data_IF_722074790840
#
_entry.id   IF_722074790840
#
_cell.length_a   1.000
_cell.length_b   1.000
_cell.length_c   1.000
_cell.angle_alpha   90.00
_cell.angle_beta   90.00
_cell.angle_gamma   90.00
#
_symmetry.space_group_name_H-M   'P 1'
#
loop_
_entity.id
_entity.type
_entity.pdbx_description
1 polymer ?
#
# COMPACT_ATOMS: atom_id res chain seq x y z
N UNK A 1 -7.13 -10.29 21.11
CA UNK A 1 -6.22 -8.86 21.04
C UNK A 1 -4.70 -9.62 21.98
N UNK A 2 -3.57 -9.71 21.24
CA UNK A 2 -2.19 -9.76 21.88
C UNK A 2 -1.79 -8.25 21.90
N UNK A 3 -1.56 -8.03 23.22
CA UNK A 3 -0.40 -6.76 23.54
C UNK A 3 0.78 -7.08 23.56
N UNK A 4 1.17 -5.61 22.82
CA UNK A 4 2.80 -5.37 23.04
C UNK A 4 3.63 -6.56 24.36
N UNK A 5 4.72 -6.52 24.32
CA UNK A 5 5.35 -7.59 25.90
C UNK A 5 5.82 -6.56 26.37
N UNK A 6 5.82 -6.79 28.02
CA UNK A 6 6.03 -5.28 28.72
C UNK A 6 7.68 -5.00 28.70
N UNK A 7 8.44 -5.80 28.07
CA UNK A 7 9.78 -5.74 28.01
C UNK A 7 10.24 -5.35 26.40
N UNK A 8 8.81 -5.04 25.44
CA UNK A 8 9.35 -4.39 23.90
C UNK A 8 9.92 -3.62 24.20
N UNK A 9 11.18 -3.04 23.07
CA UNK A 9 11.90 -1.69 23.21
C UNK A 9 10.95 -0.39 22.92
N UNK A 10 9.69 -0.79 22.13
CA UNK A 10 9.24 0.54 21.66
C UNK A 10 7.61 0.14 22.02
N UNK A 11 6.89 1.17 21.59
CA UNK A 11 5.23 0.46 21.44
C UNK A 11 4.96 0.94 20.26
N UNK A 12 4.37 0.56 19.16
CA UNK A 12 3.77 0.74 17.70
C UNK A 12 2.34 0.82 17.79
N UNK A 13 2.31 2.51 17.60
CA UNK A 13 0.50 2.72 17.30
C UNK A 13 -0.25 1.98 16.59
N UNK A 14 0.38 1.70 15.18
CA UNK A 14 -0.74 0.59 14.55
C UNK A 14 -0.73 -0.59 14.65
N UNK A 15 -1.93 -0.94 15.01
CA UNK A 15 -2.55 -2.62 15.23
C UNK A 15 -2.05 -3.18 14.02
N UNK A 16 -1.52 -4.56 13.67
CA UNK A 16 -1.23 -5.76 13.02
C UNK A 16 -2.79 -6.41 12.97
N UNK A 17 -3.84 -6.45 11.34
CA UNK A 17 -4.80 -7.29 11.98
C UNK A 17 -4.36 -8.62 11.52
N UNK A 18 -4.15 -9.56 11.73
CA UNK A 18 -4.44 -10.91 11.51
C UNK A 18 -5.51 -11.87 11.58
N UNK A 19 -5.81 -12.11 10.19
CA UNK A 19 -6.88 -12.63 9.63
C UNK A 19 -6.73 -14.06 9.45
N UNK A 20 -7.86 -14.86 10.09
CA UNK A 20 -7.88 -16.35 10.17
C UNK A 20 -9.58 -16.39 9.76
N UNK A 21 -9.69 -17.96 9.15
CA UNK A 21 -11.14 -18.22 8.83
C UNK A 21 -10.74 -20.10 9.23
N UNK A 22 -10.92 -20.62 10.89
CA UNK A 22 -10.48 -21.52 11.29
C UNK A 22 -11.11 -23.05 11.23
N UNK A 23 -12.31 -22.37 10.91
CA UNK A 23 -13.38 -23.32 9.69
C UNK A 23 -13.09 -23.98 8.49
N UNK A 24 -12.55 -22.83 7.86
CA UNK A 24 -12.30 -23.13 6.35
C UNK A 24 -10.81 -23.86 6.16
N UNK A 25 -9.66 -23.63 7.60
CA UNK A 25 -8.57 -24.56 7.45
C UNK A 25 -8.29 -25.26 8.04
N UNK A 26 -9.46 -25.74 8.66
CA UNK A 26 -9.20 -26.61 10.08
C UNK A 26 -8.13 -26.00 10.92
N UNK A 27 -7.81 -25.02 10.44
CA UNK A 27 -6.57 -24.32 11.71
C UNK A 27 -6.73 -23.42 12.51
N UNK A 28 -6.63 -23.35 14.02
CA UNK A 28 -6.94 -22.49 14.75
C UNK A 28 -5.81 -20.97 14.28
N UNK A 29 -6.15 -20.04 15.38
CA UNK A 29 -5.55 -18.42 14.85
C UNK A 29 -4.15 -18.62 15.34
N UNK A 30 -4.04 -19.68 16.79
CA UNK A 30 -2.35 -19.68 17.62
C UNK A 30 -2.05 -20.71 16.74
N UNK A 31 -2.68 -21.54 16.18
CA UNK A 31 -1.40 -22.54 15.41
C UNK A 31 -1.05 -21.93 13.78
N UNK A 32 -2.06 -21.09 13.09
CA UNK A 32 -1.26 -20.22 11.90
C UNK A 32 -0.54 -19.62 12.16
N UNK A 33 -0.49 -18.43 13.40
CA UNK A 33 0.09 -17.09 13.76
C UNK A 33 1.29 -17.29 14.60
N UNK A 34 0.71 -18.19 16.03
CA UNK A 34 1.57 -17.97 17.69
C UNK A 34 2.83 -17.53 17.33
N UNK A 35 3.98 -18.21 16.58
CA UNK A 35 5.08 -17.37 16.49
C UNK A 35 5.52 -15.94 16.09
N UNK A 36 4.93 -15.64 15.02
CA UNK A 36 4.29 -14.79 14.36
C UNK A 36 3.78 -13.58 15.90
N UNK A 37 3.05 -14.06 16.11
CA UNK A 37 2.31 -12.69 17.39
C UNK A 37 2.91 -13.12 18.29
N UNK A 38 4.12 -13.98 18.65
CA UNK A 38 5.15 -13.70 19.64
C UNK A 38 6.24 -12.66 19.34
N UNK A 39 6.57 -13.09 18.29
CA UNK A 39 7.67 -12.27 18.07
C UNK A 39 7.34 -10.80 17.36
N UNK A 40 6.13 -10.10 16.89
CA UNK A 40 5.38 -8.77 16.82
C UNK A 40 5.33 -8.21 18.29
N UNK A 41 4.25 -8.94 18.86
CA UNK A 41 4.62 -8.13 20.71
C UNK A 41 5.47 -8.24 21.17
N UNK A 42 6.54 -8.99 21.09
CA UNK A 42 7.76 -8.85 21.20
C UNK A 42 8.66 -7.88 20.82
N UNK A 43 8.66 -6.98 19.34
CA UNK A 43 8.77 -6.39 19.03
C UNK A 43 7.96 -4.96 18.82
N UNK A 44 6.82 -4.75 19.93
CA UNK A 44 6.27 -3.81 19.73
C UNK A 44 4.67 -3.46 19.64
N UNK A 45 4.54 -4.32 19.01
CA UNK A 45 3.33 -4.22 18.01
C UNK A 45 1.96 -4.75 19.02
N UNK A 46 0.99 -3.98 18.65
CA UNK A 46 -0.61 -4.68 19.44
C UNK A 46 -0.97 -5.55 17.87
N UNK A 47 -1.14 -6.59 18.34
CA UNK A 47 -1.68 -7.68 17.02
C UNK A 47 -3.91 -8.30 17.80
N UNK A 48 -4.12 -7.91 16.39
CA UNK A 48 -5.58 -8.07 16.54
C UNK A 48 -5.60 -9.20 15.72
N UNK A 49 -6.02 -10.65 16.60
CA UNK A 49 -6.52 -11.85 16.04
C UNK A 49 -8.03 -12.03 15.14
N UNK A 50 -8.35 -11.81 14.38
CA UNK A 50 -9.86 -11.90 13.70
C UNK A 50 -9.95 -13.59 12.83
N UNK A 51 -10.85 -14.21 13.96
CA UNK A 51 -11.16 -15.44 13.42
C UNK A 51 -12.55 -15.35 12.20
N UNK A 52 -12.90 -15.27 10.88
CA UNK A 52 -14.10 -15.34 10.24
C UNK A 52 -14.44 -16.05 10.12
N UNK A 53 -15.63 -16.53 10.95
CA UNK A 53 -16.65 -18.01 10.81
C UNK A 53 -17.74 -17.77 11.28
N UNK A 54 -18.50 -17.51 10.28
CA UNK A 54 -20.01 -17.89 10.19
C UNK A 54 -21.02 -18.71 10.36
N UNK A 55 -21.88 -19.64 10.92
CA UNK A 55 -22.21 -20.58 10.98
C UNK A 55 -23.10 -20.33 10.01
N UNK A 56 -23.20 -20.87 8.85
CA UNK A 56 -23.92 -20.72 7.53
C UNK A 56 -23.68 -21.72 6.23
N UNK A 57 -25.01 -22.03 6.09
CA UNK A 57 -24.97 -22.85 4.50
C UNK A 57 -24.83 -22.55 3.46
N UNK A 58 -24.45 -21.17 3.08
CA UNK A 58 -23.93 -20.40 2.10
C UNK A 58 -22.81 -21.42 1.18
N UNK A 59 -22.89 -21.30 0.07
CA UNK A 59 -21.49 -21.91 -0.63
C UNK A 59 -20.82 -20.88 -1.91
N UNK A 60 -19.69 -20.74 -2.07
CA UNK A 60 -19.02 -19.87 -2.83
C UNK A 60 -19.00 -18.55 -2.61
N UNK A 61 -19.11 -17.47 -3.56
CA UNK A 61 -18.84 -16.43 -3.52
C UNK A 61 -19.67 -15.38 -2.83
N UNK A 62 -21.13 -15.56 -2.08
CA UNK A 62 -22.09 -14.99 -1.47
C UNK A 62 -21.58 -15.13 -0.24
N UNK A 63 -20.62 -16.22 0.59
CA UNK A 63 -20.26 -16.32 1.07
C UNK A 63 -18.68 -15.58 2.04
N UNK A 64 -18.32 -15.78 0.77
CA UNK A 64 -16.96 -14.73 0.59
C UNK A 64 -16.92 -13.60 1.32
N UNK A 65 -18.42 -12.80 0.34
CA UNK A 65 -18.84 -11.47 0.60
C UNK A 65 -19.47 -11.22 1.60
N UNK A 66 -20.07 -12.31 2.53
CA UNK A 66 -20.82 -12.18 4.38
C UNK A 66 -19.55 -11.90 4.90
N UNK A 67 -18.75 -13.14 4.82
CA UNK A 67 -17.31 -12.86 5.75
C UNK A 67 -16.43 -11.34 5.53
N UNK A 68 -16.22 -10.96 4.32
CA UNK A 68 -15.69 -9.84 3.83
C UNK A 68 -16.54 -8.61 5.07
N UNK A 69 -17.77 -8.17 4.86
CA UNK A 69 -18.52 -8.01 5.98
C UNK A 69 -18.31 -8.03 7.06
N UNK A 70 -18.42 -8.85 7.94
CA UNK A 70 -17.62 -9.14 8.87
C UNK A 70 -16.38 -8.40 9.67
N UNK A 71 -15.65 -9.03 8.58
CA UNK A 71 -14.09 -7.97 8.89
C UNK A 71 -14.40 -6.56 8.90
N UNK A 72 -15.52 -6.14 7.49
CA UNK A 72 -16.02 -4.53 8.19
C UNK A 72 -16.26 -4.58 9.18
N UNK A 73 -17.32 -5.21 9.90
CA UNK A 73 -18.12 -4.92 10.86
C UNK A 73 -17.06 -5.08 12.45
N UNK A 74 -16.20 -5.88 12.15
CA UNK A 74 -15.26 -6.08 13.24
C UNK A 74 -14.35 -4.75 13.50
N UNK A 75 -13.71 -4.28 12.24
CA UNK A 75 -12.76 -2.95 12.40
C UNK A 75 -13.70 -1.66 12.61
N UNK A 76 -15.49 -2.00 11.87
CA UNK A 76 -15.92 -0.37 12.76
C UNK A 76 -16.18 -0.61 14.37
N UNK A 77 -16.72 -1.16 14.96
CA UNK A 77 -16.55 -1.85 16.31
C UNK A 77 -15.96 -2.48 16.85
N UNK A 78 -14.35 -1.81 16.82
CA UNK A 78 -13.54 -2.63 17.64
C UNK A 78 -13.49 -3.00 18.72
N UNK A 79 -13.36 -4.08 19.41
CA UNK A 79 -13.32 -4.08 21.22
C UNK A 79 -12.75 -2.98 21.55
N UNK A 80 -13.43 -2.58 22.75
CA UNK A 80 -12.87 -1.22 23.47
C UNK A 80 -11.28 -1.02 23.85
N UNK A 81 -10.94 -2.23 24.48
CA UNK A 81 -9.26 -2.35 24.15
C UNK A 81 -8.57 -1.70 23.23
N UNK A 82 -8.94 -2.08 21.84
CA UNK A 82 -7.96 -1.72 21.08
C UNK A 82 -8.27 0.12 20.34
N UNK A 83 -9.59 0.44 20.57
CA UNK A 83 -10.07 1.76 20.36
C UNK A 83 -10.37 1.52 18.55
N UNK A 84 -11.07 2.61 18.44
CA UNK A 84 -10.81 3.13 16.81
C UNK A 84 -9.43 3.36 16.38
N UNK A 85 -8.78 3.08 15.48
CA UNK A 85 -7.57 3.01 14.91
C UNK A 85 -8.21 4.57 13.99
N UNK A 86 -7.41 5.66 13.48
CA UNK A 86 -7.53 6.54 13.00
C UNK A 86 -7.14 6.13 11.24
N UNK A 87 -6.21 5.14 11.73
CA UNK A 87 -5.73 4.47 10.17
C UNK A 87 -5.82 3.45 9.33
N UNK A 88 -6.11 3.21 8.53
CA UNK A 88 -6.44 2.07 7.61
C UNK A 88 -5.25 0.64 8.17
N UNK A 89 -6.13 -0.31 8.27
CA UNK A 89 -5.41 -1.84 9.50
C UNK A 89 -4.11 -1.92 8.32
N UNK A 90 -3.03 -2.78 8.77
CA UNK A 90 -2.06 -3.72 7.94
C UNK A 90 -3.28 -4.80 7.96
N UNK A 91 -2.94 -5.68 6.80
CA UNK A 91 -3.64 -7.13 6.81
C UNK A 91 -2.57 -7.81 6.80
N UNK A 92 -2.53 -9.33 7.76
CA UNK A 92 -1.81 -10.33 7.04
C UNK A 92 -2.54 -11.62 7.35
N UNK A 93 -2.49 -12.05 5.94
CA UNK A 93 -3.53 -13.46 5.83
C UNK A 93 -2.57 -14.57 5.45
N UNK A 94 -3.40 -15.33 5.82
CA UNK A 94 -2.86 -16.90 5.37
C UNK A 94 -3.58 -18.20 4.41
N UNK A 95 -2.98 -18.75 3.37
CA UNK A 95 -3.96 -19.65 3.16
C UNK A 95 -5.31 -19.13 2.51
N UNK A 96 -6.58 -20.22 2.68
CA UNK A 96 -7.57 -19.64 2.49
C UNK A 96 -8.05 -18.20 2.81
N UNK A 97 -7.38 -17.71 3.75
CA UNK A 97 -7.77 -16.65 3.89
C UNK A 97 -7.62 -15.37 3.14
N UNK A 98 -6.15 -15.51 2.65
CA UNK A 98 -6.07 -14.53 1.81
C UNK A 98 -7.32 -14.02 0.85
N UNK A 99 -8.16 -15.04 0.29
CA UNK A 99 -9.00 -14.62 -0.55
C UNK A 99 -9.53 -13.40 -0.04
N UNK A 100 -10.73 -13.80 1.35
CA UNK A 100 -10.95 -13.12 2.21
C UNK A 100 -10.60 -11.51 2.65
N UNK A 101 -9.27 -11.43 2.55
CA UNK A 101 -8.08 -10.26 2.34
C UNK A 101 -8.77 -9.96 1.45
N UNK A 102 -8.16 -10.18 0.30
CA UNK A 102 -8.45 -9.40 -0.91
C UNK A 102 -9.90 -9.35 -1.21
N UNK A 103 -10.80 -9.96 -1.28
CA UNK A 103 -11.95 -8.85 -1.41
C UNK A 103 -12.58 -8.18 -0.43
N UNK A 104 -11.64 -7.83 0.98
CA UNK A 104 -11.87 -6.56 1.76
C UNK A 104 -11.52 -5.44 1.18
N UNK A 105 -9.55 -6.03 0.82
CA UNK A 105 -9.04 -4.93 0.59
C UNK A 105 -9.64 -3.97 -1.47
N UNK A 106 -10.43 -4.99 -1.41
CA UNK A 106 -11.02 -4.44 -2.81
C UNK A 106 -12.10 -3.26 -2.92
N UNK A 107 -12.27 -3.25 -1.27
CA UNK A 107 -13.59 -2.17 -0.90
C UNK A 107 -13.35 -1.11 -0.17
N UNK A 108 -11.91 -1.56 0.56
CA UNK A 108 -11.73 -0.94 1.62
C UNK A 108 -10.06 -0.69 1.75
N UNK A 109 -9.91 0.44 2.00
CA UNK A 109 -8.41 0.69 1.73
C UNK A 109 -7.54 0.36 3.46
N UNK A 110 -6.28 -0.32 2.89
CA UNK A 110 -5.48 -1.00 4.15
C UNK A 110 -4.39 0.07 4.14
N UNK A 111 -3.42 -0.10 5.13
CA UNK A 111 -2.07 0.44 5.12
C UNK A 111 -1.48 -0.10 4.43
N UNK A 112 -1.29 -0.99 4.59
CA UNK A 112 -0.50 -2.71 3.92
C UNK A 112 -1.39 -3.86 3.63
N UNK A 113 -0.40 -4.73 2.79
CA UNK A 113 -1.28 -5.87 2.94
C UNK A 113 -0.04 -7.03 2.62
N UNK A 114 0.08 -8.17 3.48
CA UNK A 114 0.58 -9.33 3.20
C UNK A 114 -0.29 -10.41 2.97
N UNK A 115 0.07 -11.21 2.21
CA UNK A 115 -0.50 -12.36 1.81
C UNK A 115 0.42 -13.87 2.44
N UNK A 116 0.44 -14.67 2.73
CA UNK A 116 1.31 -15.74 3.37
C UNK A 116 0.65 -16.96 2.44
N UNK A 117 1.32 -17.80 1.94
CA UNK A 117 0.97 -19.19 1.31
C UNK A 117 -0.43 -18.93 0.75
N UNK A 118 -0.97 -17.50 -0.08
CA UNK A 118 -2.13 -17.45 -1.28
C UNK A 118 -2.61 -18.92 -1.94
N UNK A 119 -3.51 -18.76 -2.00
CA UNK A 119 -3.88 -19.82 -3.17
C UNK A 119 -3.43 -19.24 -4.82
N UNK A 120 -2.79 -20.32 -5.27
CA UNK A 120 -2.18 -19.72 -6.72
C UNK A 120 -3.09 -19.27 -7.71
N UNK A 121 -4.32 -19.45 -7.13
CA UNK A 121 -5.63 -19.13 -8.39
C UNK A 121 -6.85 -19.78 -7.57
N UNK A 122 -8.05 -19.07 -7.83
CA UNK A 122 -9.20 -18.97 -7.27
C UNK A 122 -10.14 -20.27 -7.73
N UNK A 123 -9.60 -20.84 -8.89
CA UNK A 123 -10.08 -21.93 -9.93
C UNK A 123 -8.96 -22.82 -9.12
N UNK A 124 -7.91 -23.00 -8.56
CA UNK A 124 -7.44 -24.03 -7.19
C UNK A 124 -7.74 -24.16 -6.40
N UNK A 125 -8.46 -23.24 -5.72
CA UNK A 125 -8.37 -23.00 -4.03
C UNK A 125 -9.50 -24.13 -3.90
N UNK A 126 -10.55 -24.39 -4.60
CA UNK A 126 -10.90 -26.11 -4.33
C UNK A 126 -10.16 -27.46 -3.57
N UNK A 127 -9.20 -27.19 -4.65
CA UNK A 127 -8.22 -28.53 -4.86
C UNK A 127 -7.51 -28.51 -3.11
N UNK A 128 -6.94 -27.41 -2.70
CA UNK A 128 -6.24 -27.40 -1.57
C UNK A 128 -7.24 -27.12 0.11
N UNK A 129 -8.60 -26.58 -0.52
CA UNK A 129 -9.35 -26.22 0.50
C UNK A 129 -10.74 -26.66 -0.01
N UNK A 130 -11.21 -27.89 0.61
CA UNK A 130 -12.39 -28.51 -0.04
C UNK A 130 -13.71 -27.88 0.32
N UNK A 131 -13.54 -27.91 1.44
CA UNK A 131 -14.70 -27.84 2.70
C UNK A 131 -14.93 -26.79 2.77
N UNK A 132 -13.91 -25.22 2.47
CA UNK A 132 -14.37 -23.98 2.68
C UNK A 132 -14.60 -23.47 0.68
N UNK A 133 -14.48 -24.03 0.01
CA UNK A 133 -14.50 -24.20 -1.81
C UNK A 133 -14.73 -25.33 -2.20
N UNK A 134 -16.31 -25.61 -2.19
CA UNK A 134 -16.75 -26.39 -2.42
C UNK A 134 -17.09 -27.07 -3.84
N UNK A 135 -16.55 -25.51 -4.88
CA UNK A 135 -17.15 -25.28 -6.10
C UNK A 135 -16.19 -24.28 -6.16
N UNK A 136 -15.54 -24.06 -7.87
CA UNK A 136 -15.25 -23.05 -8.42
C UNK A 136 -15.93 -22.05 -7.86
N UNK A 137 -15.15 -20.68 -6.78
CA UNK A 137 -15.37 -19.70 -6.60
C UNK A 137 -16.25 -18.35 -7.92
N UNK A 138 -16.72 -18.42 -8.21
CA UNK A 138 -17.32 -17.01 -9.34
C UNK A 138 -16.99 -16.15 -8.40
N UNK A 139 -15.85 -15.21 -8.57
CA UNK A 139 -15.60 -14.35 -7.54
C UNK A 139 -14.53 -13.28 -8.83
N UNK A 140 -14.45 -12.26 -9.07
CA UNK A 140 -13.25 -11.42 -9.80
C UNK A 140 -12.99 -10.29 -9.17
N UNK A 141 -11.54 -10.92 -8.41
CA UNK A 141 -10.65 -9.96 -7.95
C UNK A 141 -9.85 -9.03 -8.46
N UNK A 142 -10.80 -7.83 -9.16
CA UNK A 142 -9.90 -7.13 -9.82
C UNK A 142 -9.51 -5.93 -9.32
N UNK A 143 -8.87 -6.02 -8.32
CA UNK A 143 -8.50 -4.43 -7.59
C UNK A 143 -6.95 -4.50 -7.58
N UNK A 144 -6.64 -2.79 -8.12
CA UNK A 144 -5.36 -3.05 -7.78
C UNK A 144 -5.10 -1.92 -6.93
N UNK A 145 -3.86 -2.46 -6.13
CA UNK A 145 -3.52 -2.28 -4.87
C UNK A 145 -2.72 -0.62 -5.00
N UNK A 146 -2.82 -0.18 -4.28
CA UNK A 146 -2.59 1.62 -4.04
C UNK A 146 -1.95 1.40 -2.96
N UNK A 147 -1.50 0.87 -1.81
CA UNK A 147 -1.14 0.19 -0.40
C UNK A 147 0.37 -0.78 -0.69
N UNK A 148 1.73 -1.04 -0.10
CA UNK A 148 2.15 -1.89 -0.24
C UNK A 148 1.61 -3.13 -0.22
N UNK A 149 1.72 -4.28 -0.97
CA UNK A 149 1.36 -5.74 -1.25
C UNK A 149 2.29 -6.60 -1.09
N UNK A 150 2.44 -7.35 -0.49
CA UNK A 150 3.31 -8.59 -0.16
C UNK A 150 2.51 -9.93 -0.34
N UNK A 151 3.43 -10.73 -0.94
CA UNK A 151 3.02 -12.16 -1.01
C UNK A 151 4.36 -13.10 -0.81
N UNK A 152 4.13 -14.10 -0.02
CA UNK A 152 5.17 -14.59 0.46
C UNK A 152 4.90 -16.12 0.72
N UNK A 153 5.93 -17.16 0.60
CA UNK A 153 5.56 -18.42 0.52
C UNK A 153 6.25 -19.42 1.40
N UNK A 154 5.64 -20.53 2.39
CA UNK A 154 6.68 -21.49 3.41
C UNK A 154 7.28 -22.18 2.19
N UNK A 155 8.37 -22.85 2.17
CA UNK A 155 8.88 -23.98 1.47
C UNK A 155 7.96 -25.06 1.23
N UNK A 156 7.77 -25.47 2.74
CA UNK A 156 6.23 -26.47 2.50
C UNK A 156 5.20 -26.42 1.45
N UNK A 157 4.93 -25.07 1.21
CA UNK A 157 3.58 -24.80 0.63
C UNK A 157 4.33 -24.75 -0.64
N UNK A 158 5.15 -24.87 -1.35
CA UNK A 158 6.02 -24.56 -2.70
C UNK A 158 6.00 -26.37 -2.90
N UNK A 159 6.76 -26.71 -1.87
CA UNK A 159 6.90 -28.02 -2.00
C UNK A 159 5.17 -29.27 -2.41
N UNK A 160 4.67 -28.82 -1.36
CA UNK A 160 3.07 -29.28 -2.00
C UNK A 160 2.24 -28.93 -2.88
N UNK A 161 2.76 -27.77 -3.77
CA UNK A 161 2.06 -27.29 -5.13
C UNK A 161 3.28 -28.26 -6.24
N UNK A 162 4.29 -28.23 -5.86
CA UNK A 162 4.91 -29.13 -6.98
C UNK A 162 4.60 -30.60 -6.73
N UNK A 163 4.37 -30.89 -5.67
CA UNK A 163 3.76 -32.23 -5.63
C UNK A 163 2.34 -32.39 -6.45
N UNK A 164 1.80 -31.54 -6.36
CA UNK A 164 -0.05 -31.32 -6.88
C UNK A 164 0.17 -30.89 -8.18
N UNK A 165 1.40 -30.64 -9.51
CA UNK A 165 1.22 -30.63 -10.39
C UNK A 165 1.21 -28.79 -10.90
N UNK A 166 1.02 -28.10 -9.86
CA UNK A 166 1.45 -26.39 -10.17
C UNK A 166 2.53 -26.16 -10.66
N UNK A 167 2.82 -25.80 -12.10
CA UNK A 167 4.16 -25.48 -12.43
C UNK A 167 4.67 -24.56 -11.75
N UNK A 168 5.43 -24.74 -11.25
CA UNK A 168 6.65 -23.56 -10.15
C UNK A 168 6.39 -21.92 -10.65
N UNK A 169 6.40 -21.88 -11.54
CA UNK A 169 5.72 -20.21 -12.28
C UNK A 169 4.06 -19.87 -11.70
N UNK A 170 3.61 -20.77 -12.02
CA UNK A 170 2.01 -20.48 -11.98
C UNK A 170 2.32 -19.91 -9.83
N UNK A 171 2.66 -20.78 -9.09
CA UNK A 171 2.70 -20.64 -7.77
C UNK A 171 3.41 -19.29 -7.36
N UNK A 172 4.61 -18.83 -7.98
CA UNK A 172 5.36 -17.19 -8.04
C UNK A 172 4.96 -16.62 -8.79
N UNK A 173 3.62 -16.71 -9.48
CA UNK A 173 2.72 -15.60 -10.27
C UNK A 173 3.06 -14.24 -10.45
N UNK A 174 4.05 -13.51 -9.67
CA UNK A 174 3.97 -11.77 -9.53
C UNK A 174 3.89 -11.50 -11.04
N UNK A 175 2.51 -10.70 -11.49
CA UNK A 175 1.93 -10.71 -13.23
C UNK A 175 3.32 -9.86 -13.96
N UNK A 176 4.62 -9.29 -13.30
CA UNK A 176 5.54 -8.42 -14.34
C UNK A 176 6.61 -8.50 -14.09
N UNK A 177 7.01 -9.26 -13.05
CA UNK A 177 8.72 -10.68 -13.26
C UNK A 177 9.25 -11.22 -14.64
N UNK A 178 9.48 -10.65 -15.53
CA UNK A 178 10.01 -11.53 -16.87
C UNK A 178 10.64 -12.50 -16.13
N UNK A 179 10.63 -13.90 -16.62
CA UNK A 179 11.59 -15.14 -16.37
C UNK A 179 13.03 -15.24 -16.23
N UNK A 180 13.52 -13.97 -16.60
CA UNK A 180 15.18 -13.79 -16.50
C UNK A 180 15.22 -12.91 -14.54
N UNK A 181 14.49 -12.46 -14.61
CA UNK A 181 14.27 -11.87 -12.87
C UNK A 181 13.81 -12.12 -12.17
N UNK A 182 13.02 -13.59 -12.01
CA UNK A 182 12.08 -14.09 -11.49
C UNK A 182 13.13 -14.76 -9.90
N UNK A 183 14.08 -15.60 -11.01
CA UNK A 183 14.86 -15.99 -10.24
C UNK A 183 15.29 -15.50 -8.85
N UNK A 184 16.33 -14.21 -8.88
CA UNK A 184 16.48 -13.01 -7.81
C UNK A 184 15.20 -12.37 -6.43
N UNK A 185 13.44 -12.75 -7.38
CA UNK A 185 12.58 -12.18 -6.84
C UNK A 185 12.24 -13.50 -5.93
N UNK A 186 12.40 -14.46 -6.28
CA UNK A 186 11.78 -15.77 -5.59
C UNK A 186 12.36 -15.72 -4.45
N UNK A 187 13.93 -15.91 -3.83
CA UNK A 187 14.19 -16.29 -3.18
C UNK A 187 14.08 -15.21 -1.72
N UNK A 188 13.62 -13.81 -2.07
CA UNK A 188 12.85 -12.71 -1.04
C UNK A 188 11.53 -13.16 -0.67
N UNK A 189 10.48 -13.87 -0.90
CA UNK A 189 9.53 -13.95 -0.89
C UNK A 189 9.06 -15.41 -0.32
N UNK A 190 10.42 -16.20 0.09
CA UNK A 190 10.51 -17.26 0.25
C UNK A 190 11.05 -17.98 1.52
N UNK A 191 10.22 -18.55 2.31
CA UNK A 191 10.69 -18.83 4.04
C UNK A 191 10.90 -20.24 3.98
N UNK A 192 11.74 -20.63 4.75
CA UNK A 192 12.27 -22.27 5.13
C UNK A 192 10.60 -22.49 6.13
N UNK A 193 10.62 -21.90 7.12
CA UNK A 193 9.97 -21.30 8.29
C UNK A 193 9.04 -20.06 8.22
N UNK A 194 7.61 -20.33 8.80
CA UNK A 194 6.76 -19.07 9.00
C UNK A 194 7.82 -18.46 9.76
N UNK A 195 8.34 -18.68 10.99
CA UNK A 195 8.77 -18.38 11.76
C UNK A 195 10.42 -17.22 11.49
N UNK A 196 10.70 -18.02 9.95
CA UNK A 196 12.13 -17.55 9.63
C UNK A 196 11.35 -15.95 8.45
N UNK A 197 10.31 -16.39 8.23
CA UNK A 197 9.19 -15.30 7.74
C UNK A 197 9.14 -13.64 8.25
N UNK A 198 9.06 -14.44 9.88
CA UNK A 198 8.62 -12.96 11.01
C UNK A 198 9.62 -11.53 11.29
N UNK A 199 10.80 -12.15 11.02
CA UNK A 199 11.87 -11.04 10.81
C UNK A 199 11.66 -10.42 9.79
N UNK A 200 11.87 -10.61 8.49
CA UNK A 200 11.83 -10.07 7.57
C UNK A 200 10.38 -9.40 7.37
N UNK A 201 9.46 -10.35 8.17
CA UNK A 201 8.49 -9.41 7.77
C UNK A 201 8.22 -7.77 9.04
N UNK A 202 8.88 -7.88 10.03
CA UNK A 202 9.27 -6.79 10.51
C UNK A 202 9.83 -6.02 9.97
N UNK A 203 11.02 -6.32 9.28
CA UNK A 203 11.66 -5.40 8.10
C UNK A 203 11.25 -4.75 7.18
N UNK A 204 10.33 -4.91 6.41
CA UNK A 204 9.49 -5.05 5.80
C UNK A 204 8.33 -3.56 6.29
N UNK A 205 7.98 -4.22 7.15
CA UNK A 205 6.85 -3.35 7.88
C UNK A 205 7.81 -1.78 8.24
N UNK A 206 9.16 -2.00 8.77
CA UNK A 206 9.36 -0.51 8.83
C UNK A 206 10.63 -0.26 8.04
N UNK A 207 10.72 -0.35 7.09
CA UNK A 207 11.66 0.02 6.40
C UNK A 207 10.22 0.22 4.93
N UNK A 208 9.85 -0.41 4.40
CA UNK A 208 8.72 -0.28 3.33
C UNK A 208 7.35 -0.02 3.59
N UNK A 209 6.91 -0.18 4.95
CA UNK A 209 5.25 0.43 5.18
C UNK A 209 5.51 1.89 5.94
N UNK A 210 7.02 2.11 6.37
CA UNK A 210 7.37 3.27 7.40
C UNK A 210 6.42 3.42 8.76
N UNK A 211 6.94 2.02 9.18
CA UNK A 211 6.52 1.66 11.01
C UNK A 211 7.91 1.61 11.45
N UNK A 212 9.59 2.45 10.67
CA UNK A 212 10.42 2.13 11.50
C UNK A 212 10.24 3.07 12.67
N UNK A 213 11.29 2.86 13.79
CA UNK A 213 11.33 3.49 14.75
C UNK A 213 11.80 4.10 14.54
N UNK A 214 12.56 5.75 14.70
CA UNK A 214 13.31 6.53 14.83
C UNK A 214 14.70 6.41 15.95
N UNK A 215 15.38 5.58 14.80
CA UNK A 215 16.61 4.96 15.22
C UNK A 215 17.69 4.75 14.46
N UNK A 216 18.06 6.14 13.51
CA UNK A 216 19.35 6.34 13.30
C UNK A 216 19.66 7.77 14.47
N UNK A 217 20.36 7.21 14.92
CA UNK A 217 20.77 8.17 15.76
C UNK A 217 22.43 8.84 15.04
N UNK A 218 21.78 10.10 14.75
CA UNK A 218 22.75 11.43 13.90
C UNK A 218 23.26 11.37 15.35
N UNK A 219 24.26 11.40 15.91
CA UNK A 219 25.84 11.90 16.65
C UNK A 219 25.71 13.32 16.45
N UNK A 220 25.37 14.25 16.92
CA UNK A 220 25.79 15.66 17.19
C UNK A 220 25.82 16.73 15.96
N UNK A 221 24.92 16.72 15.84
CA UNK A 221 25.08 18.55 15.55
C UNK A 221 24.14 18.97 16.33
N UNK A 222 24.78 20.04 17.64
CA UNK A 222 24.12 20.96 18.46
C UNK A 222 23.01 21.97 17.56
N UNK A 223 22.12 22.24 18.05
CA UNK A 223 21.44 23.41 18.23
C UNK A 223 20.41 23.18 16.91
N UNK A 224 18.69 22.67 17.63
CA UNK A 224 17.52 23.69 17.12
C UNK A 224 16.14 22.52 18.17
N UNK A 225 16.56 23.69 19.35
CA UNK A 225 15.14 23.15 19.57
C UNK A 225 13.62 23.58 19.02
N UNK A 226 12.76 22.12 18.78
CA UNK A 226 11.10 22.29 19.13
C UNK A 226 10.79 22.71 17.37
N UNK A 227 10.25 22.13 16.66
CA UNK A 227 8.68 22.08 16.75
C UNK A 227 7.73 20.79 15.74
N UNK A 228 7.52 19.61 16.29
CA UNK A 228 7.07 18.50 15.33
C UNK A 228 5.40 19.46 16.10
N UNK A 229 4.80 20.41 15.30
CA UNK A 229 3.58 20.59 15.64
C UNK A 229 2.71 19.66 15.14
N UNK A 230 1.42 19.78 15.89
CA UNK A 230 0.17 19.20 15.31
C UNK A 230 -0.17 19.82 13.94
N UNK A 231 -1.68 19.36 13.43
CA UNK A 231 -2.12 19.80 11.96
C UNK A 231 -2.31 20.94 12.47
N UNK A 232 -1.30 22.14 11.55
CA UNK A 232 -1.45 23.60 12.20
C UNK A 232 -3.11 23.83 11.54
N UNK A 233 -3.79 24.70 12.77
CA UNK A 233 -4.71 25.57 12.14
C UNK A 233 -4.58 26.54 10.83
N UNK A 234 -5.31 26.67 10.23
CA UNK A 234 -5.23 27.50 9.25
C UNK A 234 -4.72 29.09 9.73
N UNK A 235 -3.69 29.84 9.15
CA UNK A 235 -3.27 31.24 9.98
C UNK A 235 -3.85 31.99 8.23
N UNK A 236 -4.32 33.38 8.94
CA UNK A 236 -4.42 34.39 7.79
C UNK A 236 -3.20 34.48 7.00
N UNK A 237 -1.69 34.54 8.25
CA UNK A 237 -0.64 35.06 7.56
C UNK A 237 0.09 33.65 6.93
N UNK A 238 0.75 33.81 5.92
CA UNK A 238 1.68 32.96 4.86
C UNK A 238 2.42 32.27 5.79
N UNK A 239 2.72 31.24 5.47
CA UNK A 239 3.95 30.03 5.59
C UNK A 239 5.18 30.92 5.60
N UNK A 240 6.23 31.13 6.71
CA UNK A 240 7.35 31.65 6.84
C UNK A 240 7.93 31.52 5.42
N UNK A 241 8.15 29.90 4.99
CA UNK A 241 8.95 29.35 3.49
C UNK A 241 8.25 30.11 2.23
N UNK A 242 7.16 30.17 2.17
CA UNK A 242 6.29 31.49 1.31
C UNK A 242 6.73 32.83 1.17
N UNK A 243 6.57 33.40 2.21
CA UNK A 243 6.96 34.88 2.58
C UNK A 243 8.36 35.34 2.59
N UNK A 244 9.41 33.86 2.81
CA UNK A 244 10.77 34.38 2.60
C UNK A 244 11.34 34.33 1.11
N UNK A 245 10.59 33.39 1.24
CA UNK A 245 11.62 32.54 -0.56
C UNK A 245 11.27 33.48 -1.67
N UNK A 246 11.37 33.01 -2.91
CA UNK A 246 10.92 33.89 -3.97
C UNK A 246 9.58 33.47 -4.38
N UNK A 247 8.92 32.44 -4.15
CA UNK A 247 7.95 31.49 -4.52
C UNK A 247 6.47 32.62 -4.79
N UNK A 248 6.42 32.47 -5.63
CA UNK A 248 5.02 33.35 -6.30
C UNK A 248 4.12 32.53 -7.09
N UNK A 249 2.65 32.62 -7.52
CA UNK A 249 1.75 31.94 -8.27
C UNK A 249 2.07 32.19 -9.66
N UNK A 250 2.02 31.09 -10.21
CA UNK A 250 2.29 31.48 -11.95
C UNK A 250 0.99 32.84 -12.87
N UNK A 251 1.40 33.64 -12.93
CA UNK A 251 0.99 34.99 -13.59
C UNK A 251 -0.04 34.32 -14.44
N UNK A 252 -0.08 33.53 -15.38
CA UNK A 252 -0.64 32.37 -16.54
C UNK A 252 -1.88 31.85 -15.79
N UNK A 253 -1.79 31.13 -14.70
CA UNK A 253 -2.55 30.51 -13.87
C UNK A 253 -2.50 28.73 -14.32
N UNK A 254 -1.10 28.53 -14.63
CA UNK A 254 -0.87 27.50 -15.20
C UNK A 254 -0.94 26.25 -14.99
N UNK A 255 -2.06 25.46 -14.79
CA UNK A 255 -2.09 24.28 -14.26
C UNK A 255 -1.33 23.16 -14.23
N UNK A 256 -0.12 23.50 -15.03
CA UNK A 256 1.29 22.26 -15.09
C UNK A 256 1.99 22.37 -13.88
N UNK A 257 2.23 24.24 -13.91
CA UNK A 257 3.32 24.58 -12.95
C UNK A 257 2.35 25.74 -12.10
N UNK A 258 1.71 25.80 -10.88
CA UNK A 258 1.05 26.16 -10.07
C UNK A 258 1.33 27.62 -9.68
N UNK A 259 2.84 27.24 -9.16
CA UNK A 259 3.70 27.61 -8.43
C UNK A 259 5.57 27.83 -9.08
N UNK A 260 6.02 28.78 -8.76
CA UNK A 260 7.18 29.28 -9.38
C UNK A 260 7.62 28.84 -8.17
N UNK A 261 9.16 27.98 -7.77
CA UNK A 261 9.52 27.35 -7.15
C UNK A 261 10.93 28.26 -6.50
N UNK A 262 11.23 28.49 -5.18
CA UNK A 262 12.74 28.99 -5.64
C UNK A 262 13.92 28.05 -5.05
N UNK A 263 14.91 28.01 -6.43
CA UNK A 263 15.63 26.83 -6.30
C UNK A 263 16.58 27.01 -5.25
N UNK A 264 16.40 28.35 -4.70
CA UNK A 264 17.59 27.44 -3.19
C UNK A 264 17.36 26.98 -2.06
N UNK A 265 15.65 26.85 -2.14
CA UNK A 265 15.50 25.81 -1.10
C UNK A 265 15.36 24.47 -1.57
N UNK A 266 15.19 23.93 -2.78
CA UNK A 266 15.41 22.60 -3.15
C UNK A 266 16.24 22.36 -3.51
N UNK A 267 16.82 20.76 -2.99
CA UNK A 267 18.27 19.95 -3.17
C UNK A 267 17.51 19.08 -3.95
N UNK A 268 18.15 18.71 -5.11
CA UNK A 268 17.78 17.78 -6.36
C UNK A 268 19.38 16.80 -5.89
N UNK A 269 18.60 15.39 -6.03
CA UNK A 269 19.77 14.28 -6.48
C UNK A 269 19.16 13.66 -7.39
N UNK A 270 20.28 13.00 -8.11
CA UNK A 270 20.12 12.18 -8.78
C UNK A 270 19.92 10.40 -8.63
N UNK A 271 19.38 9.57 -8.35
CA UNK A 271 19.30 8.42 -8.02
C UNK A 271 19.12 7.31 -9.01
N UNK A 272 19.60 6.21 -8.99
CA UNK A 272 19.61 4.93 -10.17
C UNK A 272 18.08 5.04 -10.26
N UNK A 273 17.19 4.54 -11.00
CA UNK A 273 16.13 3.85 -11.01
C UNK A 273 15.95 2.53 -10.60
N UNK A 274 15.05 2.53 -9.77
CA UNK A 274 14.47 0.95 -9.83
C UNK A 274 13.33 0.90 -9.89
N UNK A 275 13.43 -0.38 -10.69
CA UNK A 275 12.01 -1.24 -11.51
C UNK A 275 12.32 -2.06 -12.61
N UNK A 276 11.50 -2.48 -13.60
CA UNK A 276 11.58 -3.17 -14.21
C UNK A 276 12.00 -3.00 -15.89
N UNK A 277 13.11 -1.80 -16.17
CA UNK A 277 13.45 -1.63 -17.48
C UNK A 277 15.06 -1.42 -17.39
N UNK A 278 15.34 -2.29 -19.05
CA UNK A 278 16.66 -3.06 -18.66
C UNK A 278 17.87 -2.19 -18.81
N UNK A 279 18.68 -2.71 -18.98
CA UNK A 279 20.23 -2.11 -18.65
C UNK A 279 20.69 -0.75 -18.49
N UNK A 280 19.77 0.23 -19.26
CA UNK A 280 20.34 1.85 -18.92
C UNK A 280 19.17 2.33 -18.03
N UNK A 281 18.25 1.27 -17.07
CA UNK A 281 17.77 2.09 -16.12
C UNK A 281 18.56 1.53 -14.70
N UNK A 282 19.18 0.79 -14.52
CA UNK A 282 20.26 0.14 -13.88
C UNK A 282 21.53 0.87 -13.79
N UNK A 283 21.90 1.47 -14.92
CA UNK A 283 23.88 2.17 -15.26
C UNK A 283 22.95 4.10 -15.38
N UNK A 284 21.90 4.38 -15.70
CA UNK A 284 21.98 5.63 -15.79
C UNK A 284 20.92 5.84 -14.52
N UNK A 285 21.88 7.43 -13.88
CA UNK A 285 21.09 7.93 -12.44
C UNK A 285 19.89 9.07 -13.61
N UNK A 286 19.27 8.31 -13.58
CA UNK A 286 17.83 9.13 -14.45
C UNK A 286 16.16 8.97 -13.82
N UNK A 287 16.45 8.97 -12.01
CA UNK A 287 15.73 8.96 -11.55
C UNK A 287 15.96 10.45 -10.59
N UNK A 288 14.71 11.08 -10.89
CA UNK A 288 15.57 12.60 -10.08
C UNK A 288 14.10 12.41 -8.48
N UNK A 289 15.40 12.86 -7.53
CA UNK A 289 14.56 13.14 -5.95
C UNK A 289 14.46 14.89 -6.10
N UNK A 290 13.64 15.34 -5.49
CA UNK A 290 13.88 16.46 -4.77
C UNK A 290 13.11 16.76 -3.24
N UNK A 291 13.94 17.73 -2.78
CA UNK A 291 13.76 17.60 -1.30
C UNK A 291 13.36 19.26 -0.58
N UNK A 292 12.17 19.83 -0.58
CA UNK A 292 12.25 21.28 -0.53
C UNK A 292 12.88 21.30 0.84
N UNK A 293 13.40 22.12 1.30
CA UNK A 293 14.34 22.35 2.53
C UNK A 293 13.48 23.02 3.88
N UNK A 294 12.63 23.56 3.48
CA UNK A 294 12.21 24.52 4.43
C UNK A 294 10.41 23.66 4.74
N UNK A 295 9.94 22.79 4.11
CA UNK A 295 8.73 22.23 4.38
C UNK A 295 9.43 20.79 4.52
N UNK A 296 10.70 20.29 4.59
CA UNK A 296 10.91 18.55 4.69
C UNK A 296 10.26 17.93 3.96
N UNK A 297 9.67 18.35 2.44
CA UNK A 297 8.67 17.77 1.70
C UNK A 297 9.83 17.24 0.36
N UNK A 298 9.89 15.78 0.07
CA UNK A 298 10.42 14.90 -0.35
C UNK A 298 9.75 14.27 -1.50
N UNK A 299 9.84 14.37 -2.48
CA UNK A 299 9.05 13.85 -3.92
C UNK A 299 10.80 13.13 -5.25
N UNK A 300 10.03 11.83 -5.74
CA UNK A 300 10.63 11.11 -6.26
C UNK A 300 9.89 10.96 -7.83
N UNK A 301 10.50 10.78 -9.11
CA UNK A 301 10.02 10.76 -10.06
C UNK A 301 11.31 10.19 -11.36
N UNK A 302 10.34 8.90 -11.67
CA UNK A 302 10.97 7.93 -12.88
C UNK A 302 9.88 8.41 -14.03
N UNK A 303 9.75 8.77 -14.59
CA UNK A 303 8.35 8.82 -15.90
C UNK A 303 9.39 8.31 -17.02
N UNK A 304 10.07 8.66 -17.09
CA UNK A 304 11.25 8.47 -18.68
C UNK A 304 12.74 8.19 -18.77
N UNK A 305 13.09 7.62 -19.43
CA UNK A 305 14.41 7.67 -19.48
C UNK A 305 15.33 8.40 -19.98
N UNK A 306 14.78 9.93 -19.71
CA UNK A 306 15.59 11.15 -20.15
C UNK A 306 15.72 11.72 -18.51
N UNK A 307 16.85 11.63 -18.34
CA UNK A 307 17.09 12.52 -17.27
C UNK A 307 16.32 14.23 -16.62
N UNK A 308 16.48 14.97 -17.83
CA UNK A 308 15.97 16.18 -17.86
C UNK A 308 14.62 16.28 -18.23
N UNK A 309 13.74 15.42 -18.69
CA UNK A 309 12.21 15.09 -18.69
C UNK A 309 12.02 14.77 -17.18
N UNK A 310 12.26 13.90 -16.83
CA UNK A 310 11.93 13.81 -15.39
C UNK A 310 12.38 14.45 -14.33
N UNK A 311 13.63 15.57 -14.44
CA UNK A 311 13.96 17.38 -14.26
C UNK A 311 12.43 18.19 -13.44
N UNK A 312 11.97 18.10 -15.36
CA UNK A 312 10.80 19.03 -15.27
C UNK A 312 9.72 18.36 -14.87
N UNK A 313 9.64 16.85 -14.38
CA UNK A 313 8.19 16.22 -13.89
C UNK A 313 7.99 16.26 -12.61
N UNK A 314 8.97 16.22 -11.84
CA UNK A 314 9.92 16.39 -10.56
C UNK A 314 9.00 17.69 -10.14
N UNK A 315 9.65 19.18 -10.77
CA UNK A 315 9.91 20.18 -10.52
C UNK A 315 7.82 20.74 -10.71
N UNK A 316 7.68 19.78 -11.68
CA UNK A 316 5.37 19.88 -11.60
C UNK A 316 5.17 19.73 -10.21
N UNK A 317 5.69 18.47 -10.42
CA UNK A 317 4.72 17.57 -9.30
C UNK A 317 4.85 18.50 -7.57
N UNK A 318 6.18 18.75 -7.57
CA UNK A 318 6.36 20.03 -6.49
C UNK A 318 6.28 21.15 -6.30
N UNK A 319 5.72 21.77 -7.51
CA UNK A 319 4.77 22.82 -7.51
C UNK A 319 3.44 22.85 -6.78
N UNK A 320 2.86 21.70 -7.54
CA UNK A 320 1.38 20.72 -7.13
C UNK A 320 1.15 20.98 -5.69
N UNK A 321 2.41 19.95 -5.42
CA UNK A 321 2.22 19.44 -3.94
C UNK A 321 2.46 20.73 -2.91
N UNK A 322 3.55 21.63 -2.88
CA UNK A 322 3.79 23.10 -2.51
C UNK A 322 2.29 24.08 -2.57
N UNK A 323 1.96 23.92 -3.37
CA UNK A 323 0.67 24.63 -3.71
C UNK A 323 -0.88 23.99 -3.04
N UNK A 324 -0.82 22.80 -3.01
CA UNK A 324 -1.83 22.54 -2.26
C UNK A 324 -1.58 22.62 -0.94
N UNK A 325 -0.30 22.29 -0.64
CA UNK A 325 -0.25 22.69 1.48
C UNK A 325 -0.16 24.32 1.34
N UNK A 326 -0.09 25.14 0.87
CA UNK A 326 0.10 26.40 0.66
C UNK A 326 -1.64 27.02 0.86
N UNK A 327 -2.23 26.40 0.53
CA UNK A 327 -3.85 26.34 0.08
C UNK A 327 -4.37 25.86 1.02
N UNK A 328 -4.07 25.05 2.10
CA UNK A 328 -4.29 24.22 3.49
C UNK A 328 -4.05 24.93 4.48
N UNK A 329 -2.51 25.88 4.68
CA UNK A 329 -2.04 26.24 5.49
C UNK A 329 -2.51 28.03 5.67
N UNK A 330 -2.36 28.38 4.45
CA UNK A 330 -3.00 29.65 4.24
C UNK A 330 -4.14 29.95 3.77
N UNK A 331 -4.88 30.59 4.34
CA UNK A 331 -6.55 31.26 3.97
C UNK A 331 -6.05 33.20 3.73
N UNK A 332 -6.12 32.70 2.56
CA UNK A 332 -6.07 33.93 1.68
C UNK A 332 -7.50 34.56 2.33
N UNK A 333 -7.97 35.50 2.70
CA UNK A 333 -9.43 36.03 2.76
C UNK A 333 -10.17 35.88 1.66
N UNK A 334 -11.69 35.39 1.98
CA UNK A 334 -12.84 35.23 1.11
C UNK A 334 -12.99 36.60 -0.07
N UNK A 335 -12.38 36.14 -0.96
CA UNK A 335 -12.71 37.03 -2.48
C UNK A 335 -12.46 36.13 -3.45
N UNK A 336 -12.06 34.73 -3.79
CA UNK A 336 -11.77 34.07 -5.01
C UNK A 336 -12.87 32.87 -4.80
N UNK A 337 -13.29 32.84 -6.09
CA UNK A 337 -14.38 31.96 -6.31
C UNK A 337 -13.99 30.37 -6.26
N UNK A 338 -14.89 29.55 -5.27
CA UNK A 338 -14.63 28.15 -5.22
C UNK A 338 -14.67 27.89 -6.06
N UNK A 339 -13.74 27.65 -7.36
CA UNK A 339 -14.23 26.88 -8.69
C UNK A 339 -13.70 25.67 -7.95
N UNK A 340 -14.51 24.52 -7.71
CA UNK A 340 -14.21 23.26 -7.53
C UNK A 340 -13.35 22.65 -7.70
N UNK A 341 -12.75 22.62 -6.83
CA UNK A 341 -12.13 20.77 -6.48
C UNK A 341 -12.00 19.83 -7.99
N UNK A 342 -10.82 20.63 -8.94
CA UNK A 342 -10.09 19.50 -9.85
C UNK A 342 -8.98 18.77 -9.18
N UNK A 343 -9.33 17.15 -9.59
CA UNK A 343 -8.44 16.46 -9.02
C UNK A 343 -7.13 16.57 -10.23
N UNK A 344 -5.71 16.46 -9.49
CA UNK A 344 -4.48 16.59 -9.93
C UNK A 344 -4.74 16.49 -11.68
N UNK A 345 -3.84 16.93 -12.68
CA UNK A 345 -4.04 16.80 -14.14
C UNK A 345 -3.26 15.62 -14.39
N UNK A 346 -2.87 14.69 -13.47
CA UNK A 346 -2.69 13.43 -13.68
C UNK A 346 -3.80 12.15 -13.13
N UNK A 347 -4.39 12.57 -12.40
CA UNK A 347 -5.86 11.92 -12.15
C UNK A 347 -6.88 12.39 -13.40
N UNK A 348 -6.77 13.65 -13.62
CA UNK A 348 -7.41 13.83 -14.83
C UNK A 348 -7.66 13.13 -16.58
N UNK A 349 -6.29 12.96 -16.51
CA UNK A 349 -5.70 12.30 -17.50
C UNK A 349 -6.63 10.40 -17.66
N UNK A 350 -5.81 9.58 -16.32
CA UNK A 350 -6.38 8.73 -16.08
C UNK A 350 -8.08 8.65 -15.99
N UNK A 351 -8.52 9.58 -15.30
CA UNK A 351 -10.33 9.37 -15.59
C UNK A 351 -10.88 9.45 -16.89
N UNK A 352 -10.45 9.99 -18.06
CA UNK A 352 -10.25 10.25 -19.15
C UNK A 352 -10.43 8.31 -19.77
N UNK A 353 -9.20 8.22 -19.54
CA UNK A 353 -8.80 6.79 -19.81
C UNK A 353 -9.92 5.84 -19.42
N UNK A 354 -10.13 6.11 -18.42
CA UNK A 354 -11.11 5.01 -17.71
C UNK A 354 -12.27 5.59 -18.35
N UNK A 355 -13.29 6.34 -18.75
CA UNK A 355 -14.24 6.99 -19.34
C UNK A 355 -14.14 6.39 -20.86
N UNK A 356 -13.03 6.22 -21.24
CA UNK A 356 -12.55 5.61 -22.69
C UNK A 356 -13.08 3.98 -22.53
N UNK A 357 -12.45 3.37 -21.97
CA UNK A 357 -12.43 2.27 -21.70
C UNK A 357 -13.86 1.87 -21.67
N UNK A 358 -14.20 2.44 -20.59
CA UNK A 358 -15.85 1.88 -20.16
C UNK A 358 -16.96 2.17 -21.52
N UNK A 359 -16.47 3.16 -22.27
CA UNK A 359 -17.43 3.58 -23.06
C UNK A 359 -17.27 2.62 -23.99
N UNK A 360 -15.94 1.93 -24.73
CA UNK A 360 -15.60 1.09 -25.49
C UNK A 360 -16.41 -0.18 -25.23
N UNK A 361 -15.95 -0.67 -23.86
CA UNK A 361 -16.93 -2.06 -23.40
C UNK A 361 -18.15 -1.93 -23.70
N UNK A 362 -19.26 -0.89 -23.42
CA UNK A 362 -20.39 -0.88 -23.34
C UNK A 362 -20.80 -0.24 -25.02
N UNK A 363 -19.98 0.13 -25.66
CA UNK A 363 -20.53 -0.05 -27.49
C UNK A 363 -20.26 -1.48 -27.48
N UNK A 364 -19.31 -2.63 -27.34
CA UNK A 364 -19.18 -3.93 -27.21
C UNK A 364 -19.81 -4.38 -27.01
N UNK A 365 -20.74 -4.34 -25.66
CA UNK A 365 -22.12 -4.78 -25.35
C UNK A 365 -22.93 -4.67 -25.95
N UNK A 366 -23.34 -3.29 -26.86
CA UNK A 366 -24.57 -3.18 -27.24
C UNK A 366 -24.36 -3.84 -28.85
N UNK A 367 -23.15 -3.90 -29.25
CA UNK A 367 -23.03 -4.54 -30.15
C UNK A 367 -23.37 -6.05 -30.37
N UNK A 368 -22.94 -6.88 -29.46
CA UNK A 368 -23.28 -8.48 -29.02
C UNK A 368 -24.72 -8.59 -28.82
N UNK A 369 -25.56 -7.57 -28.40
CA UNK A 369 -26.83 -7.70 -27.93
C UNK A 369 -28.04 -7.12 -28.79
N UNK A 370 -26.94 -7.05 -30.39
CA UNK A 370 -28.06 -6.40 -31.26
C UNK A 370 -27.68 -7.65 -32.22
N UNK A 371 -26.30 -8.55 -32.40
CA UNK A 371 -25.98 -9.57 -33.10
C UNK A 371 -26.68 -11.08 -32.57
N UNK A 372 -27.54 -10.96 -31.89
CA UNK A 372 -28.50 -12.21 -30.97
C UNK A 372 -30.21 -11.17 -31.55
#
# INVERSE_FOLDING_TARGET
MIAPAADAPREVPTPLLFLSASRWTGSSPESLYGSLLDKFSQAGFTSLVLDVDTPGSATGAEKVNELAEEIRRCLRSPPPEVGVSPYPPVLIARHASCILAEVYASSNPLSALQLVDPPVTLARAPQRFPDAFPAEPDLELNFEAHFPVRVTWTEDELKWHADNGVAWYEAHRIEHAREDEAGECLDRYVWPTLDDGAQETLDWLENEVGFAAEHEAFEDEQDNEEVHSAPAQPTNEPPEWFAQGSYRFSPDGSKKMPLILDERHIQERFIRGSGPGGQAINKLSTNVELIHTPTGLRITCQATRSRQQNREFARRILSQKLEHLLKQTWHAGDDAPVRARSPSVLQSRWDKERKRKQNKKKKQRRRAQAED
#
